data_IF_747232815099
#
_entry.id   IF_747232815099
#
_cell.length_a   1.000
_cell.length_b   1.000
_cell.length_c   1.000
_cell.angle_alpha   90.00
_cell.angle_beta   90.00
_cell.angle_gamma   90.00
#
_symmetry.space_group_name_H-M   'P 1'
#
loop_
_entity.id
_entity.type
_entity.pdbx_description
1 polymer ?
#
# COMPACT_ATOMS: atom_id res chain seq x y z
N UNK A 1 -78.59 -10.99 -10.38
CA UNK A 1 -78.41 -9.96 -11.25
C UNK A 1 -77.10 -9.08 -11.36
N UNK A 2 -75.78 -9.26 -11.54
CA UNK A 2 -74.55 -8.25 -11.26
C UNK A 2 -74.20 -8.11 -12.74
N UNK A 3 -73.71 -7.22 -13.13
CA UNK A 3 -72.90 -6.62 -14.09
C UNK A 3 -71.53 -6.31 -13.96
N UNK A 4 -71.15 -7.42 -14.87
CA UNK A 4 -69.50 -7.12 -14.86
C UNK A 4 -68.81 -5.53 -15.20
N UNK A 5 -68.03 -4.97 -14.68
CA UNK A 5 -67.33 -4.04 -15.03
C UNK A 5 -66.10 -4.38 -15.18
N UNK A 6 -65.60 -4.32 -16.92
CA UNK A 6 -64.49 -4.41 -17.68
C UNK A 6 -63.68 -2.61 -17.49
N UNK A 7 -62.47 -2.86 -16.89
CA UNK A 7 -61.57 -1.78 -16.81
C UNK A 7 -60.61 -2.24 -17.95
N UNK A 8 -61.08 -1.41 -19.38
CA UNK A 8 -60.08 -0.81 -20.21
C UNK A 8 -58.80 -0.31 -19.65
N UNK A 9 -57.44 -0.95 -19.97
CA UNK A 9 -56.43 -0.49 -19.44
C UNK A 9 -55.84 0.39 -20.83
N UNK A 10 -55.94 1.93 -20.88
CA UNK A 10 -55.57 2.73 -22.13
C UNK A 10 -54.04 2.95 -22.13
N UNK A 11 -53.82 3.16 -23.80
CA UNK A 11 -52.52 2.67 -24.20
C UNK A 11 -51.94 3.83 -24.04
N UNK A 12 -51.55 4.55 -22.98
CA UNK A 12 -50.63 5.55 -22.71
C UNK A 12 -49.60 5.27 -21.90
N UNK A 13 -49.75 4.23 -21.11
CA UNK A 13 -49.05 3.80 -19.88
C UNK A 13 -47.93 2.99 -20.55
N UNK A 14 -47.65 2.60 -21.97
CA UNK A 14 -46.50 2.02 -22.22
C UNK A 14 -45.46 2.58 -22.71
N UNK A 15 -45.77 4.54 -23.12
CA UNK A 15 -44.41 4.61 -23.24
C UNK A 15 -43.75 5.56 -22.27
N UNK A 16 -43.77 5.35 -20.85
CA UNK A 16 -43.10 5.83 -19.74
C UNK A 16 -41.89 4.75 -18.93
N UNK A 17 -42.05 3.88 -19.70
CA UNK A 17 -41.00 2.29 -19.40
C UNK A 17 -39.91 2.61 -20.23
N UNK A 18 -39.96 3.26 -21.34
CA UNK A 18 -38.58 2.78 -21.98
C UNK A 18 -37.46 4.07 -22.07
N UNK A 19 -37.92 4.83 -20.72
CA UNK A 19 -36.96 6.28 -21.23
C UNK A 19 -35.96 6.09 -19.51
N UNK A 20 -36.12 5.25 -18.68
CA UNK A 20 -35.45 4.59 -17.56
C UNK A 20 -34.81 4.32 -17.52
N UNK A 21 -34.14 3.71 -19.20
CA UNK A 21 -33.14 2.86 -18.91
C UNK A 21 -31.74 3.46 -19.92
N UNK A 22 -31.42 4.24 -20.18
CA UNK A 22 -30.12 5.05 -20.52
C UNK A 22 -29.58 6.30 -19.44
N UNK A 23 -29.73 5.97 -18.16
CA UNK A 23 -29.16 6.69 -17.06
C UNK A 23 -27.68 5.77 -16.48
N UNK A 24 -27.62 4.69 -17.20
CA UNK A 24 -26.51 3.33 -16.09
C UNK A 24 -25.46 3.42 -17.00
N UNK A 25 -24.94 4.27 -17.41
CA UNK A 25 -23.77 4.58 -18.29
C UNK A 25 -22.85 5.56 -17.98
N UNK A 26 -22.64 6.05 -16.82
CA UNK A 26 -21.61 6.78 -16.57
C UNK A 26 -20.50 5.87 -15.57
N UNK A 27 -19.48 5.26 -16.59
CA UNK A 27 -18.16 4.83 -16.98
C UNK A 27 -17.60 4.41 -15.17
N UNK A 28 -17.24 3.27 -15.22
CA UNK A 28 -16.74 2.84 -14.59
C UNK A 28 -15.94 2.21 -15.58
N UNK A 29 -14.51 3.29 -15.40
CA UNK A 29 -13.49 2.96 -16.93
C UNK A 29 -12.35 2.04 -15.73
N UNK A 30 -12.75 1.01 -15.81
CA UNK A 30 -11.95 0.42 -15.42
C UNK A 30 -10.76 0.17 -16.93
N UNK A 31 -9.83 1.06 -17.24
CA UNK A 31 -8.93 0.52 -17.49
C UNK A 31 -8.34 -0.65 -17.67
N UNK A 32 -8.05 -1.05 -18.98
CA UNK A 32 -7.95 -2.67 -18.68
C UNK A 32 -5.51 -2.34 -18.46
N UNK A 33 -5.77 -3.49 -17.71
CA UNK A 33 -4.63 -3.47 -16.81
C UNK A 33 -3.29 -3.55 -18.06
N UNK A 34 -2.66 -1.84 -17.83
CA UNK A 34 -0.71 -2.14 -18.43
C UNK A 34 -0.57 -3.40 -18.56
N UNK A 35 0.30 -3.88 -20.25
CA UNK A 35 0.91 -5.40 -20.09
C UNK A 35 2.07 -5.57 -19.15
N UNK A 36 2.60 -4.25 -18.26
CA UNK A 36 3.29 -4.11 -17.70
C UNK A 36 2.78 -4.61 -16.06
N UNK A 37 1.48 -4.22 -15.99
CA UNK A 37 0.36 -4.39 -14.52
C UNK A 37 0.39 -5.87 -14.46
N UNK A 38 0.65 -6.49 -15.80
CA UNK A 38 -0.24 -8.11 -15.74
C UNK A 38 1.03 -8.66 -16.06
N UNK A 39 2.47 -8.41 -15.79
CA UNK A 39 3.72 -9.00 -15.80
C UNK A 39 4.28 -9.04 -14.64
N UNK A 40 4.02 -7.55 -13.92
CA UNK A 40 3.93 -7.78 -12.02
C UNK A 40 3.24 -8.49 -11.57
N UNK A 41 2.26 -9.28 -11.76
CA UNK A 41 1.11 -9.62 -11.21
C UNK A 41 1.02 -11.08 -11.31
N UNK A 42 1.53 -11.44 -11.72
CA UNK A 42 2.02 -13.32 -12.34
C UNK A 42 3.09 -13.24 -11.35
N UNK A 43 4.18 -12.53 -11.22
CA UNK A 43 5.21 -12.86 -9.77
C UNK A 43 4.54 -12.54 -8.79
N UNK A 44 3.78 -11.11 -8.26
CA UNK A 44 3.28 -11.73 -6.89
C UNK A 44 2.10 -12.95 -7.02
N UNK A 45 1.60 -13.47 -7.61
CA UNK A 45 0.35 -14.48 -7.44
C UNK A 45 1.13 -15.29 -7.64
N UNK A 46 2.09 -15.82 -8.20
CA UNK A 46 3.03 -17.10 -7.91
C UNK A 46 3.48 -17.32 -6.74
N UNK A 47 4.12 -16.06 -5.87
CA UNK A 47 4.44 -15.87 -4.31
C UNK A 47 3.26 -16.26 -3.72
N UNK A 48 2.07 -15.52 -4.14
CA UNK A 48 0.83 -15.34 -2.76
C UNK A 48 0.03 -16.77 -3.27
N UNK A 49 0.23 -17.77 -4.12
CA UNK A 49 -0.41 -18.66 -5.01
C UNK A 49 0.14 -20.14 -3.89
N UNK A 50 1.72 -19.91 -4.08
CA UNK A 50 2.68 -20.87 -3.23
C UNK A 50 2.08 -20.98 -1.52
N UNK A 51 1.89 -19.66 -1.03
CA UNK A 51 1.07 -19.68 0.47
C UNK A 51 -0.06 -20.27 0.67
N UNK A 52 -1.28 -19.78 -0.16
CA UNK A 52 -2.32 -20.67 -0.50
C UNK A 52 -2.43 -21.64 -0.37
N UNK A 53 -1.76 -22.77 -1.49
CA UNK A 53 -1.58 -23.84 -1.51
C UNK A 53 -1.04 -24.93 -0.39
N UNK A 54 -0.22 -24.36 0.45
CA UNK A 54 0.43 -25.01 1.83
C UNK A 54 -0.71 -25.23 2.61
N UNK A 55 -1.78 -23.85 2.83
CA UNK A 55 -2.93 -23.95 3.99
C UNK A 55 -4.29 -25.11 3.32
N UNK A 56 -4.05 -25.17 2.33
CA UNK A 56 -5.22 -26.45 1.83
C UNK A 56 -4.95 -27.78 1.50
N UNK A 57 -3.54 -28.39 2.52
CA UNK A 57 -3.41 -29.57 2.59
C UNK A 57 -3.23 -30.27 1.32
N UNK A 58 -2.91 -29.80 0.00
CA UNK A 58 -3.00 -30.76 -1.33
C UNK A 58 -1.30 -31.15 -1.27
N UNK A 59 -0.68 -32.18 -0.56
CA UNK A 59 0.54 -32.86 -0.73
C UNK A 59 0.53 -33.02 -2.57
N UNK A 60 0.51 -32.04 -3.00
CA UNK A 60 1.56 -32.21 -4.16
C UNK A 60 2.67 -31.74 -4.53
N UNK A 61 3.76 -32.69 -4.99
CA UNK A 61 5.11 -32.13 -4.89
C UNK A 61 5.54 -31.00 -6.35
N UNK A 62 4.34 -29.78 -5.81
CA UNK A 62 4.63 -28.37 -6.77
C UNK A 62 6.07 -27.70 -5.89
N UNK A 63 7.07 -28.06 -6.76
CA UNK A 63 8.37 -27.32 -6.43
C UNK A 63 8.19 -25.38 -6.22
N UNK A 64 8.81 -25.12 -5.17
CA UNK A 64 8.07 -23.92 -4.44
C UNK A 64 8.98 -22.69 -5.57
N UNK A 65 8.15 -22.16 -5.86
CA UNK A 65 8.44 -21.10 -7.28
C UNK A 65 9.53 -20.16 -7.15
N UNK A 66 10.93 -20.25 -8.09
CA UNK A 66 11.98 -20.06 -7.67
C UNK A 66 12.19 -18.95 -6.87
N UNK A 67 12.83 -18.20 -6.07
CA UNK A 67 12.92 -16.40 -5.72
C UNK A 67 13.24 -15.79 -6.37
N UNK A 68 12.08 -14.68 -6.66
CA UNK A 68 12.70 -13.87 -7.50
C UNK A 68 13.91 -12.72 -7.82
N UNK A 69 14.68 -12.86 -8.58
CA UNK A 69 16.44 -12.08 -8.67
C UNK A 69 16.25 -10.56 -8.83
N UNK A 70 17.01 -10.25 -8.61
CA UNK A 70 17.15 -8.97 -8.83
C UNK A 70 16.90 -8.24 -10.57
N UNK A 71 17.75 -9.16 -10.91
CA UNK A 71 18.12 -9.40 -12.53
C UNK A 71 16.33 -9.21 -13.28
N UNK A 72 15.81 -10.70 -12.27
CA UNK A 72 14.06 -10.55 -13.13
C UNK A 72 13.50 -9.40 -12.80
N UNK A 73 13.49 -8.47 -12.00
CA UNK A 73 13.18 -7.45 -11.94
C UNK A 73 13.16 -6.22 -12.58
N UNK A 74 14.73 -6.18 -13.04
CA UNK A 74 15.60 -5.34 -13.83
C UNK A 74 15.07 -5.41 -15.04
N UNK A 75 14.76 -6.43 -16.07
CA UNK A 75 14.26 -6.73 -17.05
C UNK A 75 12.74 -5.74 -17.25
N UNK A 76 11.77 -5.48 -15.99
CA UNK A 76 10.90 -4.32 -16.32
C UNK A 76 11.10 -3.02 -16.51
N UNK A 77 12.77 -2.47 -15.95
CA UNK A 77 12.60 -1.06 -16.73
C UNK A 77 12.17 -0.11 -15.96
N UNK A 78 11.55 -0.29 -14.55
CA UNK A 78 10.41 0.83 -14.15
C UNK A 78 11.07 0.34 -12.84
N UNK A 79 10.90 1.20 -11.67
CA UNK A 79 10.96 1.28 -10.34
C UNK A 79 10.25 0.36 -9.32
N UNK A 80 10.91 -0.40 -8.51
CA UNK A 80 9.98 -1.37 -8.12
C UNK A 80 10.29 -0.94 -6.28
N UNK A 81 8.84 -1.12 -5.50
CA UNK A 81 9.22 -0.99 -4.11
C UNK A 81 8.70 -2.29 -3.57
N UNK A 82 9.12 -3.35 -2.86
CA UNK A 82 9.00 -4.62 -2.14
C UNK A 82 8.22 -4.06 -0.90
N UNK A 83 6.90 -4.05 -0.43
CA UNK A 83 6.44 -4.17 0.95
C UNK A 83 6.06 -5.38 1.28
N UNK A 84 6.56 -5.78 3.21
CA UNK A 84 5.99 -6.76 3.59
C UNK A 84 5.41 -6.26 4.77
N UNK A 85 3.99 -7.06 5.26
CA UNK A 85 3.16 -6.70 6.06
C UNK A 85 3.31 -8.22 7.11
N UNK A 86 3.82 -8.08 7.78
CA UNK A 86 4.33 -9.69 8.61
C UNK A 86 3.03 -10.10 9.53
N UNK A 87 2.16 -9.25 10.25
CA UNK A 87 0.98 -9.16 10.63
C UNK A 87 -0.21 -9.86 9.46
N UNK A 88 0.01 -9.62 8.32
CA UNK A 88 -0.73 -10.23 7.28
C UNK A 88 -0.59 -11.43 6.54
N UNK A 89 0.92 -11.75 6.73
CA UNK A 89 1.67 -13.05 5.97
C UNK A 89 1.71 -11.67 4.52
N UNK A 90 1.91 -10.63 4.22
CA UNK A 90 1.60 -9.95 2.93
C UNK A 90 3.03 -9.81 2.55
N UNK A 91 3.21 -10.08 1.52
CA UNK A 91 4.22 -9.50 0.54
C UNK A 91 4.33 -9.45 -0.60
N UNK A 92 4.65 -8.08 -1.33
CA UNK A 92 4.17 -7.62 -2.57
C UNK A 92 4.96 -6.69 -2.86
N UNK A 93 5.37 -7.09 -4.65
CA UNK A 93 5.99 -5.74 -5.69
C UNK A 93 5.07 -4.76 -5.78
N UNK A 94 5.52 -3.69 -5.96
CA UNK A 94 4.72 -2.48 -6.11
C UNK A 94 5.28 -1.73 -6.79
N UNK A 95 4.68 -0.79 -8.01
CA UNK A 95 4.80 0.05 -9.26
C UNK A 95 4.33 1.09 -9.23
N UNK A 96 4.95 2.31 -9.69
CA UNK A 96 4.51 3.57 -9.06
C UNK A 96 3.23 3.74 -9.79
N UNK A 97 2.37 4.21 -9.56
CA UNK A 97 0.85 4.52 -9.79
C UNK A 97 0.72 6.57 -10.24
N UNK A 98 1.44 7.16 -9.21
CA UNK A 98 1.65 8.27 -9.37
C UNK A 98 2.67 9.21 -8.45
N UNK A 99 3.57 9.93 -9.54
CA UNK A 99 4.66 10.59 -9.08
C UNK A 99 4.41 11.99 -8.78
N UNK A 100 4.39 12.91 -7.84
CA UNK A 100 4.35 14.45 -7.68
C UNK A 100 6.27 14.58 -6.77
N UNK A 101 7.36 14.01 -7.62
CA UNK A 101 8.58 14.74 -6.87
C UNK A 101 8.48 13.69 -5.64
N UNK A 102 8.55 14.84 -4.14
CA UNK A 102 9.18 14.19 -3.30
C UNK A 102 7.33 13.49 -2.88
N UNK A 103 6.61 13.08 -3.36
CA UNK A 103 5.30 12.33 -2.90
C UNK A 103 5.39 10.94 -4.09
N UNK A 104 5.58 9.71 -4.00
CA UNK A 104 5.31 9.01 -4.81
C UNK A 104 4.14 8.08 -4.26
N UNK A 105 2.76 7.64 -4.91
CA UNK A 105 2.20 6.61 -4.66
C UNK A 105 2.88 5.40 -5.41
N UNK A 106 2.95 4.04 -4.66
CA UNK A 106 3.06 2.95 -4.98
C UNK A 106 1.74 1.93 -4.87
N UNK A 107 1.40 1.53 -5.70
CA UNK A 107 0.48 0.66 -6.05
C UNK A 107 0.99 -1.03 -6.30
N UNK A 108 -0.04 -1.90 -5.51
CA UNK A 108 0.10 -3.46 -6.05
C UNK A 108 -1.38 -3.34 -6.79
N UNK A 109 -0.91 -5.00 -7.68
CA UNK A 109 -1.37 -5.27 -8.65
C UNK A 109 -3.55 -5.18 -8.35
N UNK A 110 -3.86 -5.11 -7.03
CA UNK A 110 -5.15 -5.56 -6.11
C UNK A 110 -5.95 -4.22 -6.24
N UNK A 111 -4.74 -3.14 -6.26
CA UNK A 111 -5.33 -1.95 -5.81
C UNK A 111 -4.83 -1.07 -4.81
N UNK A 112 -4.48 -1.91 -3.54
CA UNK A 112 -3.93 -1.71 -2.15
C UNK A 112 -2.91 -0.16 -2.94
N UNK A 113 -2.85 0.80 -2.07
CA UNK A 113 -1.31 2.14 -2.55
C UNK A 113 -0.93 2.52 -1.03
N UNK A 114 0.18 2.82 -1.35
CA UNK A 114 1.35 3.23 -0.36
C UNK A 114 1.72 4.32 -0.77
N UNK A 115 1.46 6.29 -0.09
CA UNK A 115 1.88 7.42 -0.68
C UNK A 115 3.07 7.17 0.26
N UNK A 116 4.41 7.76 -0.28
CA UNK A 116 6.01 7.70 0.17
C UNK A 116 6.11 9.40 0.17
N UNK A 117 6.84 9.64 1.38
CA UNK A 117 6.90 10.96 0.79
C UNK A 117 8.45 10.93 1.30
N UNK A 118 9.58 10.93 0.61
CA UNK A 118 10.60 10.71 0.21
C UNK A 118 11.31 9.64 0.97
N UNK A 119 10.38 8.46 1.02
CA UNK A 119 10.67 7.09 1.63
C UNK A 119 9.93 6.72 2.68
N UNK A 120 9.03 8.13 3.42
CA UNK A 120 8.26 8.33 4.62
C UNK A 120 7.26 7.96 4.41
N UNK A 121 6.43 7.20 5.14
CA UNK A 121 4.67 6.93 4.68
C UNK A 121 3.84 7.71 5.46
N UNK A 122 3.02 8.02 4.52
CA UNK A 122 2.04 9.27 4.62
C UNK A 122 1.06 8.81 4.41
N UNK A 123 0.40 7.84 3.90
CA UNK A 123 -1.17 7.05 3.23
C UNK A 123 -1.17 5.87 2.90
N UNK A 124 -1.85 5.11 3.30
CA UNK A 124 -2.63 3.66 2.88
C UNK A 124 -3.84 4.25 2.42
N UNK A 125 -4.04 3.09 1.09
CA UNK A 125 -5.61 2.81 0.51
C UNK A 125 -5.92 1.12 0.35
N UNK A 126 -6.52 0.71 0.87
CA UNK A 126 -7.35 -0.86 0.44
C UNK A 126 -7.10 -1.69 1.70
N UNK A 127 -6.27 -1.33 2.26
CA UNK A 127 -5.88 -1.93 3.83
C UNK A 127 -6.82 -2.27 4.72
N UNK A 128 -8.02 -1.45 4.85
CA UNK A 128 -9.12 -1.41 5.93
C UNK A 128 -9.47 0.19 6.63
N UNK A 129 -8.35 -0.64 7.74
CA UNK A 129 -8.16 1.05 8.61
C UNK A 129 -7.04 1.63 8.30
N UNK A 130 -7.06 2.70 7.07
CA UNK A 130 -6.29 3.25 6.39
C UNK A 130 -5.73 4.32 7.32
N UNK A 131 -4.32 4.70 7.47
CA UNK A 131 -3.76 5.75 7.37
C UNK A 131 -4.06 6.79 6.10
N UNK A 132 -5.14 8.00 6.43
CA UNK A 132 -5.83 9.05 5.73
C UNK A 132 -4.61 10.45 5.03
N UNK A 133 -3.56 10.31 6.20
CA UNK A 133 -2.85 11.06 6.32
C UNK A 133 -1.80 10.90 7.30
N UNK A 134 -0.57 12.00 7.30
CA UNK A 134 0.37 12.03 8.09
C UNK A 134 0.95 13.42 7.89
N UNK A 135 1.13 13.76 9.09
CA UNK A 135 3.02 14.68 9.34
C UNK A 135 4.16 13.52 9.49
N UNK A 136 5.33 13.99 8.92
CA UNK A 136 6.27 12.83 8.88
C UNK A 136 7.60 14.17 9.17
N UNK A 137 8.63 13.37 9.39
CA UNK A 137 10.05 14.13 9.58
C UNK A 137 10.40 14.31 8.14
N UNK A 138 11.12 15.29 7.67
CA UNK A 138 11.77 16.10 6.72
C UNK A 138 13.22 14.50 6.43
N UNK A 139 13.55 14.54 5.18
CA UNK A 139 14.83 13.95 4.82
C UNK A 139 15.86 14.46 5.79
N UNK A 140 16.12 15.59 5.75
CA UNK A 140 17.10 16.10 6.45
C UNK A 140 16.99 15.71 7.77
N UNK A 141 15.97 15.88 9.08
CA UNK A 141 15.60 15.12 9.75
C UNK A 141 16.29 13.70 9.99
N UNK A 142 15.54 13.05 9.27
CA UNK A 142 16.44 11.39 9.29
C UNK A 142 17.47 11.43 9.21
N UNK A 143 18.46 12.06 8.60
CA UNK A 143 19.96 12.44 8.84
C UNK A 143 20.73 12.66 10.00
N UNK A 144 19.85 13.67 10.63
CA UNK A 144 20.16 14.08 12.00
C UNK A 144 20.05 12.91 13.48
N UNK A 145 21.09 13.14 14.23
CA UNK A 145 21.29 12.59 15.25
C UNK A 145 20.68 13.50 16.82
N UNK A 146 19.69 13.15 17.37
CA UNK A 146 19.05 13.46 18.32
C UNK A 146 17.83 14.48 18.61
N UNK A 147 17.45 14.74 17.15
CA UNK A 147 16.57 15.60 16.89
C UNK A 147 15.33 15.08 17.47
N UNK A 148 14.60 15.87 17.81
CA UNK A 148 12.73 16.06 18.35
C UNK A 148 11.75 16.44 17.33
N UNK A 149 10.78 15.77 17.06
CA UNK A 149 9.81 16.59 16.18
C UNK A 149 8.65 15.87 16.73
N UNK A 150 7.49 16.60 16.28
CA UNK A 150 6.11 15.76 16.03
C UNK A 150 5.57 14.83 15.56
N UNK A 151 5.33 13.85 15.35
CA UNK A 151 4.63 13.27 14.32
C UNK A 151 2.74 12.74 14.63
N UNK A 152 2.24 13.52 13.38
CA UNK A 152 0.37 13.17 13.52
C UNK A 152 0.36 12.61 12.23
N UNK A 153 -0.51 11.07 12.63
CA UNK A 153 -1.24 10.80 12.03
C UNK A 153 -2.70 10.50 12.03
N UNK A 154 -3.75 10.64 10.86
CA UNK A 154 -4.53 11.07 10.71
C UNK A 154 -5.82 9.86 10.21
N UNK A 155 -6.60 9.15 11.07
CA UNK A 155 -7.19 7.59 10.46
C UNK A 155 -8.39 7.90 10.57
N UNK A 156 -9.37 7.62 9.90
CA UNK A 156 -10.78 7.32 9.41
C UNK A 156 -11.47 6.35 10.79
N UNK A 157 -11.95 7.07 11.41
CA UNK A 157 -12.90 6.33 12.90
C UNK A 157 -13.87 5.61 12.35
N UNK A 158 -14.62 5.25 13.80
CA UNK A 158 -16.40 5.03 13.35
C UNK A 158 -16.76 6.06 13.07
N UNK A 159 -17.85 6.39 12.28
CA UNK A 159 -18.70 6.73 11.68
C UNK A 159 -18.09 8.23 10.60
N UNK A 160 -17.09 7.57 10.28
CA UNK A 160 -16.08 8.31 9.33
C UNK A 160 -15.74 9.80 9.84
N UNK A 161 -15.63 9.75 11.18
CA UNK A 161 -14.94 10.63 12.16
C UNK A 161 -13.45 10.72 12.53
N UNK A 162 -12.74 11.87 11.93
CA UNK A 162 -11.50 11.83 11.93
C UNK A 162 -10.81 11.60 13.19
N UNK A 163 -9.92 10.10 13.13
CA UNK A 163 -9.21 10.50 14.51
C UNK A 163 -7.58 11.21 14.22
N UNK A 164 -7.42 11.68 15.09
CA UNK A 164 -5.84 12.09 15.24
C UNK A 164 -5.30 11.36 16.03
N UNK A 165 -3.54 11.02 15.91
CA UNK A 165 -3.09 10.57 17.21
C UNK A 165 -1.51 11.51 16.98
N UNK A 166 -1.25 12.20 17.78
CA UNK A 166 0.18 13.04 17.98
C UNK A 166 1.18 12.22 18.77
N UNK A 167 2.20 12.38 18.14
CA UNK A 167 3.47 11.74 19.04
C UNK A 167 4.35 12.65 18.83
N UNK A 168 5.35 12.48 20.06
CA UNK A 168 6.80 13.22 20.43
C UNK A 168 7.47 12.17 19.97
N UNK A 169 8.08 12.88 19.27
CA UNK A 169 9.19 11.92 18.60
C UNK A 169 11.24 12.03 18.46
N UNK A 170 11.99 11.33 18.38
CA UNK A 170 13.31 11.49 18.77
C UNK A 170 13.93 10.61 17.97
N UNK A 171 14.95 11.23 17.38
CA UNK A 171 15.63 10.52 16.04
C UNK A 171 17.22 9.77 16.76
N UNK A 172 17.53 8.70 16.50
CA UNK A 172 18.86 7.82 17.09
C UNK A 172 19.44 7.47 16.05
N UNK A 173 20.78 7.81 15.53
CA UNK A 173 21.64 7.25 14.70
C UNK A 173 22.44 5.80 15.18
N UNK A 174 21.62 4.57 14.90
CA UNK A 174 22.27 3.74 15.33
C UNK A 174 23.80 2.82 14.74
N UNK A 175 23.91 3.53 13.42
CA UNK A 175 25.33 3.58 13.01
C UNK A 175 25.08 3.33 11.10
N UNK A 176 26.43 2.71 10.56
CA UNK A 176 26.62 2.39 9.10
C UNK A 176 26.37 1.07 9.12
N UNK A 177 25.63 0.36 8.08
CA UNK A 177 25.92 -1.21 7.81
C UNK A 177 25.45 -1.54 6.50
N UNK A 178 25.58 -2.56 6.19
CA UNK A 178 25.39 -3.02 4.68
C UNK A 178 24.49 -3.64 5.00
N UNK A 179 23.53 -3.85 4.27
CA UNK A 179 22.28 -4.47 3.83
C UNK A 179 22.31 -4.97 2.57
N UNK A 180 21.49 -5.99 2.21
CA UNK A 180 21.59 -6.68 0.95
C UNK A 180 19.64 -6.36 0.70
N UNK A 181 19.05 -5.75 -0.79
CA UNK A 181 18.21 -5.79 -0.84
C UNK A 181 18.33 -6.65 -2.35
N UNK A 182 17.44 -7.56 -2.82
CA UNK A 182 17.14 -8.25 -3.64
C UNK A 182 18.56 -8.59 -4.37
N UNK A 183 19.76 -9.45 -3.88
CA UNK A 183 21.51 -9.50 -4.09
C UNK A 183 22.46 -8.15 -4.96
N UNK A 184 21.62 -7.10 -4.40
CA UNK A 184 22.87 -5.91 -4.13
C UNK A 184 22.45 -5.03 -2.26
N UNK A 185 24.14 -5.46 -2.68
CA UNK A 185 24.21 -4.20 -1.38
C UNK A 185 24.40 -3.01 -1.24
N UNK A 186 23.93 -2.99 -0.41
CA UNK A 186 23.81 -0.90 0.11
C UNK A 186 24.80 -0.80 1.06
N UNK A 187 25.51 0.34 1.38
CA UNK A 187 26.21 0.70 2.89
C UNK A 187 25.35 1.54 3.08
N UNK A 188 24.66 1.47 4.18
CA UNK A 188 23.63 2.55 4.53
C UNK A 188 23.57 2.94 6.34
N UNK A 189 23.13 4.24 5.85
CA UNK A 189 23.27 4.74 7.98
C UNK A 189 21.96 4.37 8.07
N UNK A 190 22.05 3.49 9.36
CA UNK A 190 20.88 2.84 10.26
C UNK A 190 20.10 4.28 11.12
N UNK A 191 18.77 4.58 10.79
CA UNK A 191 18.07 5.62 12.09
C UNK A 191 17.32 4.80 12.68
N UNK A 192 16.97 5.33 13.95
CA UNK A 192 15.45 4.71 14.27
C UNK A 192 14.96 6.11 15.06
N UNK A 193 13.65 6.14 14.61
CA UNK A 193 12.72 6.90 15.28
C UNK A 193 11.86 6.74 16.08
N UNK A 194 11.87 6.84 17.85
CA UNK A 194 11.28 6.58 18.50
C UNK A 194 10.06 7.83 18.75
N UNK A 195 9.05 7.33 19.05
CA UNK A 195 7.93 8.12 19.08
C UNK A 195 6.86 7.46 20.23
N UNK A 196 6.43 8.48 21.23
CA UNK A 196 5.86 8.42 22.56
C UNK A 196 4.49 9.45 22.64
N UNK A 197 3.66 8.43 23.25
CA UNK A 197 2.48 9.01 23.54
C UNK A 197 1.92 8.85 25.20
N UNK A 198 0.82 8.81 25.52
CA UNK A 198 0.68 8.71 27.16
C UNK A 198 -0.33 7.47 26.79
N UNK A 199 -0.28 7.13 25.71
CA UNK A 199 -1.03 5.50 25.27
C UNK A 199 -0.22 4.46 24.56
N UNK A 200 1.09 4.81 24.56
CA UNK A 200 1.82 4.07 23.98
C UNK A 200 3.35 4.47 22.86
N UNK A 201 4.14 3.84 22.60
CA UNK A 201 5.23 4.05 22.15
C UNK A 201 4.94 3.15 20.66
N UNK A 202 5.80 3.70 19.49
CA UNK A 202 5.96 2.76 18.29
C UNK A 202 7.76 3.04 17.71
N UNK A 203 8.18 2.23 16.97
CA UNK A 203 9.67 2.87 16.55
C UNK A 203 9.68 2.52 15.13
N UNK A 204 9.61 3.54 14.23
CA UNK A 204 10.16 3.37 12.93
C UNK A 204 11.41 3.38 12.79
N UNK A 205 12.11 2.84 12.06
CA UNK A 205 13.29 2.17 11.13
C UNK A 205 13.53 2.59 9.90
N UNK A 206 14.78 3.65 9.65
CA UNK A 206 15.25 3.42 8.47
C UNK A 206 16.70 3.23 7.66
N UNK A 207 17.00 2.82 6.93
CA UNK A 207 18.04 2.76 6.14
C UNK A 207 18.73 4.12 4.80
N UNK A 208 19.49 4.81 5.37
CA UNK A 208 19.67 5.69 3.98
C UNK A 208 20.83 4.95 3.35
N UNK A 209 21.13 5.45 2.13
CA UNK A 209 22.46 5.24 1.70
C UNK A 209 22.10 6.88 0.75
N UNK A 210 23.28 7.58 1.26
CA UNK A 210 22.60 9.07 1.07
C UNK A 210 21.50 10.08 1.47
N UNK A 211 20.82 10.11 0.47
CA UNK A 211 19.69 11.04 0.90
C UNK A 211 18.36 10.03 0.48
N UNK A 212 18.55 8.26 -0.38
CA UNK A 212 17.81 7.69 -0.12
C UNK A 212 17.22 6.71 0.54
N UNK A 213 15.90 6.45 1.22
CA UNK A 213 15.70 5.84 1.88
C UNK A 213 15.55 4.28 1.12
N UNK A 214 16.39 3.75 0.88
CA UNK A 214 16.32 1.90 0.94
C UNK A 214 15.55 1.19 1.37
N UNK A 215 15.54 1.15 2.61
CA UNK A 215 14.84 0.11 3.40
C UNK A 215 14.44 1.03 4.48
N UNK A 216 12.98 0.88 4.84
CA UNK A 216 12.67 1.08 6.45
C UNK A 216 11.07 0.13 7.01
N UNK A 217 10.77 0.45 8.11
CA UNK A 217 10.14 -0.39 8.65
C UNK A 217 9.34 0.48 9.87
N UNK A 218 7.82 0.98 9.00
CA UNK A 218 7.39 2.41 9.40
C UNK A 218 5.65 1.68 10.38
N UNK A 219 5.54 2.59 11.21
CA UNK A 219 4.09 1.93 11.64
C UNK A 219 3.16 2.71 10.90
N UNK A 220 2.03 1.72 10.16
CA UNK A 220 0.83 2.44 9.75
C UNK A 220 -0.17 2.18 10.24
N UNK A 221 -0.75 1.63 10.98
CA UNK A 221 -1.40 1.80 11.95
C UNK A 221 -1.84 0.65 13.25
N UNK A 222 -3.18 0.91 14.58
CA UNK A 222 -2.62 -0.65 15.13
C UNK A 222 -3.18 -1.76 15.02
N UNK A 223 -4.31 -1.78 13.31
CA UNK A 223 -4.20 -3.03 13.13
C UNK A 223 -3.23 -3.52 11.80
N UNK A 224 -2.98 -3.16 11.30
CA UNK A 224 -1.77 -3.48 10.19
C UNK A 224 -0.47 -3.44 11.02
N UNK A 225 -0.28 -2.86 11.72
CA UNK A 225 1.23 -2.84 12.44
C UNK A 225 1.98 -1.77 12.17
N UNK A 226 3.25 -3.21 11.80
CA UNK A 226 4.30 -1.91 10.66
C UNK A 226 4.38 -2.44 9.59
N UNK A 227 4.64 -2.10 8.66
CA UNK A 227 5.30 -2.39 7.02
C UNK A 227 6.78 -1.78 6.80
N UNK A 228 7.26 -3.14 6.23
CA UNK A 228 8.84 -2.99 5.60
C UNK A 228 8.65 -2.60 4.15
N UNK A 229 9.47 -1.70 3.68
CA UNK A 229 9.78 -1.26 2.59
C UNK A 229 11.00 -1.16 1.85
N UNK A 230 11.11 -1.77 1.19
CA UNK A 230 12.86 -2.07 0.44
C UNK A 230 12.33 -1.66 -1.13
N UNK A 231 13.14 -0.81 -1.21
CA UNK A 231 13.59 -0.02 -2.57
C UNK A 231 14.30 -1.01 -3.42
N UNK A 232 13.65 -1.95 -4.44
CA UNK A 232 14.48 -3.34 -5.10
C UNK A 232 14.55 -2.81 -6.11
N UNK A 233 14.41 -2.05 -7.46
CA UNK A 233 14.78 -1.11 -8.38
C UNK A 233 14.58 0.04 -8.40
N UNK A 234 15.43 0.92 -9.12
CA UNK A 234 15.38 2.48 -8.47
C UNK A 234 14.49 3.18 -10.03
#
# INVERSE_FOLDING_TARGET
MGKGLALTMSAKWKAGLLALAMLAACGNDKGAPSPLGQAVGSVAKATLGGIKARRAGKAGTAQAPAPVTRADLEKYGIPILRAVIASRGADALLTISDDKGEVVTWSTTDGTTFSLRNGVLIQTRGMGPDLMSAQVPTLGMLGQTGGTHQRMYYFLGPEDQPTRRTYDCTMSLKGRETITIFDRKHTVTHVTETCVRPQGKIENEFWLEGATVRKSRQWASGLTGYIEFEKAVD
#
